data_IF_447835157098
#
_entry.id   IF_447835157098
#
_cell.length_a   1.000
_cell.length_b   1.000
_cell.length_c   1.000
_cell.angle_alpha   90.00
_cell.angle_beta   90.00
_cell.angle_gamma   90.00
#
_symmetry.space_group_name_H-M   'P 1'
#
loop_
_entity.id
_entity.type
_entity.pdbx_description
1 polymer ?
#
# COMPACT_ATOMS: atom_id res chain seq x y z
N UNK A 1 3.59 -2.81 -7.69
CA UNK A 1 2.61 -2.33 -7.67
C UNK A 1 2.27 -3.90 -8.44
N UNK A 2 0.36 -3.87 -7.52
CA UNK A 2 -0.35 -5.09 -7.59
C UNK A 2 -1.43 -4.55 -8.00
N UNK A 3 -2.31 -5.00 -8.98
CA UNK A 3 -3.85 -4.71 -9.01
C UNK A 3 -4.22 -5.93 -8.61
N UNK A 4 -5.17 -5.66 -7.76
CA UNK A 4 -6.65 -6.65 -7.48
C UNK A 4 -7.48 -6.21 -7.90
N UNK A 5 -8.90 -7.02 -8.13
CA UNK A 5 -10.08 -6.95 -8.71
C UNK A 5 -11.11 -7.79 -7.89
N UNK A 6 -11.70 -6.65 -7.38
CA UNK A 6 -13.41 -7.06 -6.39
C UNK A 6 -14.42 -6.76 -7.16
N UNK A 7 -15.50 -7.67 -6.48
CA UNK A 7 -16.95 -6.29 -6.54
C UNK A 7 -16.90 -4.97 -6.32
N UNK A 8 -17.58 -4.44 -6.63
CA UNK A 8 -17.75 -3.23 -6.19
C UNK A 8 -18.17 -2.80 -4.54
N UNK A 9 -16.99 -2.15 -4.21
CA UNK A 9 -17.52 -1.99 -2.65
C UNK A 9 -17.65 -0.69 -2.24
N UNK A 10 -17.57 -0.32 -0.68
CA UNK A 10 -17.78 0.83 -0.33
C UNK A 10 -16.25 1.37 0.27
N UNK A 11 -15.81 2.69 -0.18
CA UNK A 11 -14.67 3.07 0.37
C UNK A 11 -14.48 3.21 1.60
N UNK A 12 -15.81 3.77 2.60
CA UNK A 12 -15.32 3.64 3.98
C UNK A 12 -15.39 2.70 4.36
N UNK A 13 -16.20 1.24 3.76
CA UNK A 13 -15.86 -0.26 4.62
C UNK A 13 -13.97 -0.48 4.05
N UNK A 14 -13.47 -0.14 3.31
CA UNK A 14 -12.34 -0.88 2.49
C UNK A 14 -11.16 0.79 3.66
N UNK A 15 -11.51 1.65 3.98
CA UNK A 15 -10.71 2.58 5.39
C UNK A 15 -11.31 2.17 6.48
N UNK A 16 -12.58 1.91 6.81
CA UNK A 16 -12.45 1.15 7.88
C UNK A 16 -12.02 0.13 8.58
N UNK A 17 -11.80 -0.92 7.37
CA UNK A 17 -11.30 -2.67 7.36
C UNK A 17 -9.91 -2.04 7.79
N UNK A 18 -9.54 -1.17 6.65
CA UNK A 18 -7.84 -1.18 7.16
C UNK A 18 -7.60 -0.81 8.40
N UNK A 19 -8.10 0.19 9.24
CA UNK A 19 -8.25 0.69 10.05
C UNK A 19 -8.77 -0.36 11.67
N UNK A 20 -9.04 -1.61 11.25
CA UNK A 20 -9.27 -2.63 12.16
C UNK A 20 -8.35 -3.66 11.78
N UNK A 21 -8.21 -3.60 10.62
CA UNK A 21 -6.90 -5.19 10.50
C UNK A 21 -5.47 -4.61 10.84
N UNK A 22 -5.42 -3.51 10.84
CA UNK A 22 -3.91 -3.15 11.07
C UNK A 22 -4.07 -1.39 12.17
N UNK A 23 -4.11 -2.29 13.24
CA UNK A 23 -4.09 -1.11 14.47
C UNK A 23 -2.71 -0.90 14.75
N UNK A 24 -1.83 -1.20 14.23
CA UNK A 24 -0.37 -1.22 14.42
C UNK A 24 0.19 0.18 13.32
N UNK A 25 -0.83 0.40 12.84
CA UNK A 25 -0.48 1.15 11.20
C UNK A 25 -1.10 2.28 11.10
N UNK A 26 -0.51 3.23 10.67
CA UNK A 26 -1.07 4.65 10.21
C UNK A 26 -1.68 4.84 9.09
N UNK A 27 -3.35 4.70 9.28
CA UNK A 27 -4.08 4.69 7.85
C UNK A 27 -4.04 6.58 7.51
N UNK A 28 -3.73 6.45 6.15
CA UNK A 28 -3.83 7.62 6.32
C UNK A 28 -4.65 8.16 4.91
N UNK A 29 -5.39 9.27 4.78
CA UNK A 29 -6.37 9.56 4.37
C UNK A 29 -6.32 10.51 3.55
N UNK A 30 -5.39 11.60 3.24
CA UNK A 30 -5.05 13.07 2.84
C UNK A 30 -5.04 12.67 1.30
N UNK A 31 -5.31 14.01 0.74
CA UNK A 31 -5.43 14.74 -0.92
C UNK A 31 -6.31 13.43 -1.68
N UNK A 32 -7.24 12.48 -1.44
CA UNK A 32 -7.17 11.22 -1.83
C UNK A 32 -6.84 10.51 -2.16
N UNK A 33 -5.75 10.54 -1.56
CA UNK A 33 -4.85 9.08 -1.66
C UNK A 33 -4.96 8.37 -0.50
N UNK A 34 -5.16 7.22 -0.24
CA UNK A 34 -5.52 6.38 0.80
C UNK A 34 -3.89 5.52 0.77
N UNK A 35 -3.27 5.32 2.49
CA UNK A 35 -2.08 5.38 2.65
C UNK A 35 -1.86 4.51 3.89
N UNK A 36 -1.12 2.95 3.75
CA UNK A 36 -0.72 2.35 5.15
C UNK A 36 0.61 2.79 5.81
N UNK A 37 0.76 2.99 6.22
CA UNK A 37 1.93 3.66 7.12
C UNK A 37 2.88 2.84 8.10
N UNK A 38 3.71 2.03 8.63
CA UNK A 38 4.54 2.30 9.51
C UNK A 38 4.42 3.32 10.01
N UNK A 39 4.86 3.08 12.12
CA UNK A 39 4.36 4.26 12.98
C UNK A 39 5.71 5.31 12.34
N UNK A 40 6.79 5.08 12.08
CA UNK A 40 7.84 5.96 12.00
C UNK A 40 7.99 5.88 9.83
N UNK A 41 7.93 7.23 9.88
CA UNK A 41 7.75 7.23 8.40
C UNK A 41 9.13 7.27 7.82
N UNK A 42 8.90 6.42 6.66
CA UNK A 42 10.04 5.98 5.93
C UNK A 42 9.44 5.76 4.41
N UNK A 43 10.81 5.90 3.65
CA UNK A 43 9.89 5.70 2.04
C UNK A 43 9.63 4.49 2.21
N UNK A 44 10.32 3.54 2.37
CA UNK A 44 10.47 1.91 2.27
C UNK A 44 9.35 1.24 3.30
N UNK A 45 8.28 2.06 4.15
CA UNK A 45 8.03 1.72 5.54
C UNK A 45 6.30 2.26 5.07
N UNK A 46 6.20 2.00 3.41
CA UNK A 46 4.47 2.92 3.04
C UNK A 46 4.15 2.12 1.74
N UNK A 47 2.56 1.76 1.62
CA UNK A 47 1.89 1.36 0.94
C UNK A 47 0.70 1.86 0.30
N UNK A 48 1.24 2.99 -0.32
CA UNK A 48 -0.46 3.42 -1.22
C UNK A 48 -1.06 2.94 -1.95
N UNK A 49 -2.11 3.14 -1.59
CA UNK A 49 -3.47 2.32 -2.18
C UNK A 49 -4.34 3.56 -3.35
N UNK A 50 -4.57 2.63 -4.63
CA UNK A 50 -5.60 3.37 -5.25
C UNK A 50 -6.55 2.92 -5.75
N UNK A 51 -7.79 2.52 -4.65
CA UNK A 51 -9.02 2.27 -4.79
C UNK A 51 -10.10 2.72 -5.57
N UNK A 52 -10.44 2.17 -6.62
CA UNK A 52 -11.91 2.56 -7.58
C UNK A 52 -12.91 2.11 -6.98
N UNK A 53 -13.72 2.11 -6.32
CA UNK A 53 -15.11 1.48 -5.66
C UNK A 53 -15.60 1.03 -6.39
N UNK A 54 -16.13 1.78 -7.56
CA UNK A 54 -17.28 1.61 -8.50
C UNK A 54 -17.10 0.28 -9.41
N UNK A 55 -16.07 0.30 -9.72
CA UNK A 55 -15.28 -0.62 -10.86
C UNK A 55 -14.67 -2.03 -9.78
N UNK A 56 -14.45 -2.03 -8.59
CA UNK A 56 -13.93 -2.83 -7.50
C UNK A 56 -12.29 -3.25 -7.83
N UNK A 57 -11.58 -2.06 -8.22
CA UNK A 57 -10.40 -2.20 -8.90
C UNK A 57 -9.60 -1.55 -7.29
N UNK A 58 -8.22 -2.05 -7.30
CA UNK A 58 -7.65 -1.52 -5.80
C UNK A 58 -5.89 -2.03 -6.43
N UNK A 59 -5.00 -0.98 -6.60
CA UNK A 59 -4.02 -1.00 -7.32
C UNK A 59 -3.05 -0.44 -5.65
N UNK A 60 -1.96 -1.79 -5.13
CA UNK A 60 -1.19 -1.13 -4.31
C UNK A 60 0.16 -0.65 -4.98
N UNK A 61 1.11 0.36 -4.29
CA UNK A 61 1.85 0.80 -4.94
C UNK A 61 3.17 1.36 -3.78
N UNK A 62 4.48 0.72 -3.80
CA UNK A 62 5.25 1.02 -2.63
C UNK A 62 6.70 1.69 -3.57
N UNK A 63 7.61 1.97 -2.44
CA UNK A 63 8.96 2.37 -3.14
C UNK A 63 9.45 1.50 -4.53
N UNK A 64 9.48 -0.01 -3.77
CA UNK A 64 10.31 -0.38 -4.93
C UNK A 64 9.97 -0.41 -6.58
N UNK A 65 8.62 0.23 -6.95
CA UNK A 65 8.06 0.37 -7.96
C UNK A 65 8.73 1.76 -8.04
N UNK A 66 9.35 2.97 -7.80
CA UNK A 66 10.21 3.79 -8.42
C UNK A 66 11.58 3.43 -8.03
N UNK A 67 12.38 2.37 -7.43
CA UNK A 67 13.44 2.28 -6.97
C UNK A 67 14.54 2.22 -8.49
N UNK A 68 14.41 1.55 -9.51
CA UNK A 68 15.12 1.60 -10.59
C UNK A 68 15.14 3.37 -10.61
N UNK A 69 14.30 4.20 -10.97
CA UNK A 69 14.46 5.38 -11.55
C UNK A 69 15.08 6.22 -10.61
N UNK A 70 14.78 5.92 -8.73
CA UNK A 70 15.78 6.44 -7.79
C UNK A 70 17.34 5.61 -8.07
N UNK A 71 17.53 5.05 -8.85
CA UNK A 71 19.11 3.95 -9.04
C UNK A 71 19.66 5.53 -10.03
N UNK A 72 18.98 5.57 -10.83
CA UNK A 72 19.29 6.17 -12.16
C UNK A 72 19.86 7.52 -11.57
N UNK A 73 18.69 8.06 -11.06
CA UNK A 73 18.82 9.80 -10.77
C UNK A 73 19.29 9.49 -9.28
N UNK A 74 18.99 9.25 -8.63
CA UNK A 74 19.65 9.45 -6.75
C UNK A 74 20.23 7.87 -5.93
N UNK A 75 20.84 7.88 -6.70
CA UNK A 75 21.94 6.76 -6.36
C UNK A 75 22.01 6.17 -5.27
N UNK A 76 22.04 6.79 -3.82
CA UNK A 76 22.33 6.74 -2.72
C UNK A 76 20.69 5.78 -2.07
N UNK A 77 19.75 6.77 -2.68
CA UNK A 77 18.59 6.25 -1.88
C UNK A 77 18.12 5.63 -3.03
N UNK A 78 18.11 5.34 -4.12
CA UNK A 78 18.08 3.84 -4.89
C UNK A 78 19.13 2.40 -4.37
N UNK A 79 20.02 2.54 -3.83
CA UNK A 79 20.18 1.57 -3.10
C UNK A 79 19.84 1.15 -1.81
N UNK A 80 19.27 2.22 -0.85
CA UNK A 80 18.80 2.25 0.42
C UNK A 80 17.20 1.45 -0.06
N UNK A 81 16.58 1.63 -0.91
CA UNK A 81 15.51 1.03 -1.37
C UNK A 81 15.75 -0.52 -1.99
N UNK A 82 16.39 -0.69 -2.75
CA UNK A 82 17.03 -1.81 -2.94
C UNK A 82 17.39 -2.72 -1.55
N UNK A 83 18.24 -2.41 -1.38
CA UNK A 83 18.74 -2.63 -0.01
C UNK A 83 17.51 -3.33 0.87
N UNK A 84 15.89 -2.60 1.17
CA UNK A 84 14.84 -2.56 2.07
C UNK A 84 13.80 -3.73 1.11
N UNK A 85 14.19 -4.19 -0.34
CA UNK A 85 13.17 -4.56 -0.93
C UNK A 85 12.37 -5.73 -0.57
N UNK A 86 12.84 -6.79 0.05
CA UNK A 86 12.41 -7.57 0.83
C UNK A 86 11.65 -7.52 2.45
N UNK A 87 11.43 -5.89 2.77
CA UNK A 87 10.85 -5.54 4.05
C UNK A 87 9.63 -4.60 3.06
N UNK A 88 9.79 -4.14 2.01
CA UNK A 88 8.81 -3.45 1.53
C UNK A 88 7.47 -4.43 1.14
N UNK A 89 8.43 -5.94 0.42
CA UNK A 89 7.50 -6.76 -0.21
C UNK A 89 6.86 -7.39 0.87
N UNK A 90 7.18 -7.85 1.80
CA UNK A 90 6.40 -8.33 3.23
C UNK A 90 5.56 -7.10 3.48
N UNK A 91 5.31 -6.02 3.43
CA UNK A 91 4.58 -4.82 3.70
C UNK A 91 3.68 -5.16 3.01
N UNK A 92 3.75 -4.80 1.44
CA UNK A 92 2.71 -5.04 0.56
C UNK A 92 1.63 -6.25 0.91
N UNK A 93 2.63 -7.28 0.65
CA UNK A 93 2.39 -8.46 0.74
C UNK A 93 1.00 -8.46 2.22
N UNK A 94 1.62 -8.18 3.37
CA UNK A 94 0.59 -7.75 4.32
C UNK A 94 -0.89 -7.21 4.04
N UNK A 95 -0.23 -6.09 3.82
CA UNK A 95 -1.47 -5.29 2.98
C UNK A 95 -2.66 -5.58 2.19
N UNK A 96 -2.10 -6.40 0.97
CA UNK A 96 -2.66 -7.42 0.37
C UNK A 96 -3.81 -8.22 0.75
N UNK A 97 -3.37 -8.74 1.63
CA UNK A 97 -3.48 -9.97 2.23
C UNK A 97 -4.87 -9.18 3.17
N UNK A 98 -4.38 -8.19 3.98
CA UNK A 98 -5.35 -7.73 4.46
C UNK A 98 -6.76 -6.86 3.60
N UNK A 99 -6.77 -6.26 2.84
CA UNK A 99 -7.73 -5.99 1.71
C UNK A 99 -7.75 -7.03 0.94
N UNK A 100 -7.92 -8.05 0.80
CA UNK A 100 -8.63 -9.59 0.34
C UNK A 100 -9.68 -9.72 1.67
N UNK A 101 -9.05 -9.75 2.45
CA UNK A 101 -9.63 -10.56 3.63
C UNK A 101 -11.09 -9.23 3.96
N UNK A 102 -10.97 -8.25 3.62
CA UNK A 102 -11.77 -7.13 3.87
C UNK A 102 -13.08 -6.91 2.62
N UNK A 103 -12.58 -7.38 1.38
CA UNK A 103 -13.01 -7.10 0.22
C UNK A 103 -13.48 -8.57 -0.26
N UNK A 104 -13.02 -9.82 -0.09
CA UNK A 104 -13.56 -11.49 -0.33
C UNK A 104 -14.45 -11.90 1.11
N UNK A 105 -14.42 -11.59 2.43
CA UNK A 105 -15.23 -12.45 3.24
C UNK A 105 -15.92 -11.76 3.38
N UNK A 106 -16.71 -10.78 2.45
CA UNK A 106 -18.37 -10.73 2.79
C UNK A 106 -19.29 -10.68 1.66
#
# INVERSE_FOLDING_TARGET
MQSLSFKPFSKDELINGLKKTFPQYKIQTSFGALQVRTSGFTLTGNVKINAKPETGKVITETASDSALLYLIFCFPIGIYMYMKKEKIKKLENEVIEGIKKILVED
#
